data_IF_254705650736
#
_entry.id   IF_254705650736
#
_cell.length_a   1.000
_cell.length_b   1.000
_cell.length_c   1.000
_cell.angle_alpha   90.00
_cell.angle_beta   90.00
_cell.angle_gamma   90.00
#
_symmetry.space_group_name_H-M   'P 1'
#
loop_
_entity.id
_entity.type
_entity.pdbx_description
1 polymer ?
#
# COMPACT_ATOMS: atom_id res chain seq x y z
N UNK A 1 -10.36 8.66 -15.25
CA UNK A 1 -10.29 9.28 -13.96
C UNK A 1 -10.72 7.63 -13.13
N UNK A 2 -9.94 6.99 -12.04
CA UNK A 2 -10.08 5.86 -11.36
C UNK A 2 -11.43 6.44 -10.45
N UNK A 3 -12.33 5.50 -10.03
CA UNK A 3 -12.96 5.78 -8.98
C UNK A 3 -12.70 5.22 -7.65
N UNK A 4 -13.55 5.65 -6.64
CA UNK A 4 -12.80 5.17 -5.39
C UNK A 4 -13.22 4.02 -5.26
N UNK A 5 -13.88 3.13 -6.04
CA UNK A 5 -13.96 1.76 -5.70
C UNK A 5 -12.48 0.74 -6.11
N UNK A 6 -12.15 1.54 -7.40
CA UNK A 6 -11.47 0.74 -8.22
C UNK A 6 -10.01 1.66 -7.58
N UNK A 7 -10.06 2.54 -6.46
CA UNK A 7 -8.86 2.55 -5.94
C UNK A 7 -8.63 1.16 -4.75
N UNK A 8 -10.06 0.86 -4.03
CA UNK A 8 -9.42 0.30 -2.76
C UNK A 8 -9.91 -1.32 -3.50
N UNK A 9 -9.76 -1.78 -4.62
CA UNK A 9 -9.70 -2.97 -5.10
C UNK A 9 -8.52 -2.89 -5.44
N UNK A 10 -7.55 -1.95 -5.63
CA UNK A 10 -5.89 -1.60 -6.04
C UNK A 10 -5.32 -2.29 -4.72
N UNK A 11 -5.76 -1.68 -3.58
CA UNK A 11 -5.50 -1.80 -2.51
C UNK A 11 -5.71 -3.55 -2.01
N UNK A 12 -6.87 -4.35 -2.41
CA UNK A 12 -7.32 -5.50 -1.67
C UNK A 12 -6.38 -6.61 -2.97
N UNK A 13 -5.86 -6.32 -3.92
CA UNK A 13 -5.21 -7.42 -4.73
C UNK A 13 -3.85 -6.93 -4.66
N UNK A 14 -3.27 -5.75 -4.13
CA UNK A 14 -1.51 -5.48 -3.38
C UNK A 14 -1.88 -6.32 -2.17
N UNK A 15 -2.85 -6.45 -1.01
CA UNK A 15 -2.78 -7.73 -0.47
C UNK A 15 -2.69 -9.15 -1.01
N UNK A 16 -3.43 -9.54 -1.69
CA UNK A 16 -3.63 -10.68 -1.88
C UNK A 16 -2.27 -11.04 -2.93
N UNK A 17 -1.53 -10.61 -3.70
CA UNK A 17 -0.19 -10.59 -4.60
C UNK A 17 1.34 -11.13 -4.00
N UNK A 18 1.31 -10.29 -2.28
CA UNK A 18 2.05 -10.13 -1.57
C UNK A 18 2.03 -11.25 -0.67
N UNK A 19 3.46 -12.08 -0.45
CA UNK A 19 3.23 -12.94 0.49
C UNK A 19 3.72 -12.60 2.40
N UNK A 20 3.59 -13.75 2.56
CA UNK A 20 3.63 -13.17 4.28
C UNK A 20 4.86 -12.24 4.52
N UNK A 21 5.91 -12.75 3.68
CA UNK A 21 7.49 -12.15 4.31
C UNK A 21 7.48 -10.67 3.67
N UNK A 22 6.83 -10.74 2.38
CA UNK A 22 6.98 -9.47 2.04
C UNK A 22 5.82 -8.39 2.72
N UNK A 23 4.78 -8.91 3.13
CA UNK A 23 3.96 -7.85 3.98
C UNK A 23 4.56 -7.47 5.25
N UNK A 24 5.15 -8.12 6.14
CA UNK A 24 6.03 -7.56 6.99
C UNK A 24 7.26 -7.19 7.02
N UNK A 25 7.83 -6.91 5.80
CA UNK A 25 8.28 -6.46 5.41
C UNK A 25 8.03 -4.65 5.23
N UNK A 26 6.81 -4.75 4.30
CA UNK A 26 5.99 -3.94 3.92
C UNK A 26 5.53 -2.89 4.93
N UNK A 27 5.48 -2.91 6.08
CA UNK A 27 4.64 -2.58 7.18
C UNK A 27 5.50 -2.41 8.17
N UNK A 28 7.07 -3.26 7.93
CA UNK A 28 8.20 -2.76 9.12
C UNK A 28 8.91 -1.34 8.04
N UNK A 29 8.78 -1.70 6.83
CA UNK A 29 9.23 -0.17 6.39
C UNK A 29 8.21 1.25 6.36
N UNK A 30 6.21 1.16 7.02
CA UNK A 30 6.02 1.87 7.33
C UNK A 30 6.50 2.50 8.26
N UNK A 31 7.62 2.09 9.02
CA UNK A 31 7.71 2.64 10.04
C UNK A 31 6.65 3.49 11.05
N UNK A 32 7.26 4.64 11.19
CA UNK A 32 6.19 5.57 12.63
C UNK A 32 5.31 5.50 11.77
N UNK A 33 4.61 5.64 10.66
CA UNK A 33 3.12 6.13 10.22
C UNK A 33 2.32 4.72 10.75
N UNK A 34 2.43 3.52 10.86
CA UNK A 34 1.71 2.85 12.06
C UNK A 34 2.07 2.85 13.28
N UNK A 35 1.22 2.68 14.11
CA UNK A 35 1.71 2.17 15.38
C UNK A 35 1.80 0.78 15.83
N UNK A 36 2.90 0.43 16.41
CA UNK A 36 3.30 -0.98 16.12
C UNK A 36 2.49 -2.13 16.98
N UNK A 37 1.21 -1.80 17.49
CA UNK A 37 0.32 -2.65 18.18
C UNK A 37 -0.77 -2.58 16.87
N UNK A 38 -0.29 -2.41 15.84
CA UNK A 38 -1.27 -2.59 14.34
C UNK A 38 -0.86 -3.08 13.51
N UNK A 39 0.65 -3.35 13.67
CA UNK A 39 1.40 -3.87 12.50
C UNK A 39 1.13 -5.58 12.30
N UNK A 40 0.18 -6.36 13.00
CA UNK A 40 0.28 -7.16 12.53
C UNK A 40 -1.45 -6.98 12.15
N UNK A 41 -2.31 -6.34 11.70
CA UNK A 41 -3.85 -6.32 11.29
C UNK A 41 -3.35 -6.70 9.41
N UNK A 42 -4.58 -6.64 8.76
CA UNK A 42 -4.44 -7.38 7.20
C UNK A 42 -4.11 -5.91 7.16
N UNK A 43 -3.49 -6.18 5.44
CA UNK A 43 -2.82 -5.05 4.57
C UNK A 43 -4.00 -3.87 4.31
N UNK A 44 -5.26 -3.97 4.42
CA UNK A 44 -6.44 -3.35 4.19
C UNK A 44 -6.46 -2.39 5.47
N UNK A 45 -6.57 -2.93 6.34
CA UNK A 45 -6.51 -1.84 7.75
C UNK A 45 -5.33 -0.93 7.95
N UNK A 46 -3.41 -1.70 7.14
CA UNK A 46 -3.22 -0.70 7.39
C UNK A 46 -3.38 0.59 6.33
N UNK A 47 -3.96 0.14 4.88
CA UNK A 47 -4.00 0.78 3.58
C UNK A 47 -4.88 2.09 4.24
N UNK A 48 -5.68 1.55 5.33
CA UNK A 48 -7.10 2.40 5.82
C UNK A 48 -6.08 3.68 7.10
N UNK A 49 -5.59 3.08 7.32
CA UNK A 49 -4.86 4.16 8.45
C UNK A 49 -3.81 4.99 7.83
N UNK A 50 -3.10 4.27 6.74
CA UNK A 50 -2.14 5.62 5.64
C UNK A 50 -3.00 6.73 5.05
N UNK A 51 -4.56 6.41 4.51
CA UNK A 51 -5.15 7.17 4.00
C UNK A 51 -5.72 8.14 5.34
N UNK A 52 -6.15 7.87 6.21
CA UNK A 52 -6.42 8.61 7.05
C UNK A 52 -4.99 9.99 7.75
N UNK A 53 -4.30 9.24 7.36
CA UNK A 53 -3.37 9.98 7.93
C UNK A 53 -2.82 11.29 6.29
N UNK A 54 -3.60 10.67 5.36
CA UNK A 54 -2.93 12.02 4.32
C UNK A 54 -1.94 11.14 3.51
N UNK A 55 -1.16 9.72 3.69
CA UNK A 55 -0.21 9.23 3.10
C UNK A 55 -0.27 8.93 1.65
N UNK A 56 -1.66 8.05 1.54
CA UNK A 56 -1.70 7.34 0.08
C UNK A 56 -3.70 7.79 -0.25
N UNK A 57 -4.06 7.97 -1.24
CA UNK A 57 -4.82 8.75 -1.55
C UNK A 57 -5.32 8.19 -3.04
N UNK A 58 -6.29 8.22 -3.46
CA UNK A 58 -6.81 8.41 -5.22
C UNK A 58 -6.64 8.44 -5.76
N UNK A 59 -5.53 10.02 -5.42
CA UNK A 59 -4.80 11.08 -6.17
C UNK A 59 -3.31 10.74 -6.11
N UNK A 60 -2.74 10.29 -5.33
CA UNK A 60 -1.33 10.25 -4.40
C UNK A 60 -1.26 9.22 -4.20
N UNK A 61 -0.93 8.01 -4.97
CA UNK A 61 0.26 6.70 -4.30
C UNK A 61 1.11 6.51 -4.60
N UNK A 62 2.33 7.82 -4.80
CA UNK A 62 3.59 7.96 -4.73
C UNK A 62 4.20 7.23 -3.55
N UNK A 63 3.89 7.42 -2.11
CA UNK A 63 4.26 6.64 -1.36
C UNK A 63 4.43 5.13 -1.21
N UNK A 64 3.40 4.62 -1.98
CA UNK A 64 3.32 3.25 -1.90
C UNK A 64 4.12 2.46 -3.24
N UNK A 65 4.85 3.42 -4.08
CA UNK A 65 4.80 2.92 -4.94
C UNK A 65 6.66 3.18 -5.19
N UNK A 66 7.12 3.93 -4.23
CA UNK A 66 8.18 4.47 -3.39
C UNK A 66 8.70 3.13 -2.00
N UNK A 67 7.70 2.74 -1.33
CA UNK A 67 8.15 1.68 -0.45
C UNK A 67 7.94 0.19 -1.22
N UNK A 68 6.90 -0.25 -2.12
CA UNK A 68 7.22 -1.30 -3.21
C UNK A 68 8.45 -1.72 -3.57
N UNK A 69 8.75 0.04 -4.77
CA UNK A 69 10.01 0.01 -5.31
C UNK A 69 11.49 -0.75 -4.34
N UNK A 70 11.42 0.05 -3.37
CA UNK A 70 12.43 -0.06 -2.34
C UNK A 70 12.44 -1.81 -2.14
N UNK A 71 11.53 -2.67 -2.12
CA UNK A 71 11.30 -3.79 -0.93
C UNK A 71 11.48 -4.48 -2.96
N UNK A 72 11.79 -4.38 -4.24
CA UNK A 72 12.09 -4.72 -5.36
C UNK A 72 10.84 -5.49 -5.49
N UNK A 73 10.06 -4.96 -5.27
CA UNK A 73 8.40 -5.59 -5.78
C UNK A 73 7.86 -4.98 -7.07
N UNK A 74 9.10 -4.68 -8.05
CA UNK A 74 8.38 -3.56 -9.50
C UNK A 74 7.07 -3.86 -9.98
N UNK A 75 7.09 -5.14 -10.27
CA UNK A 75 5.09 -5.31 -10.88
C UNK A 75 4.37 -4.71 -10.01
N UNK A 76 4.13 -4.77 -8.51
CA UNK A 76 3.22 -4.08 -7.74
C UNK A 76 3.55 -2.38 -8.03
N UNK A 77 4.51 -1.86 -7.37
CA UNK A 77 5.16 -0.88 -7.92
C UNK A 77 4.63 -0.02 -9.22
N UNK A 78 4.40 -0.93 -10.79
CA UNK A 78 4.14 -0.35 -11.75
C UNK A 78 2.66 -0.08 -11.93
N UNK A 79 2.05 -1.36 -11.24
CA UNK A 79 0.67 -1.35 -11.86
C UNK A 79 0.10 -0.34 -10.10
N UNK A 80 0.39 0.31 -9.18
CA UNK A 80 0.30 1.41 -8.28
C UNK A 80 0.40 2.25 -9.18
N UNK A 81 1.70 2.54 -10.08
CA UNK A 81 1.62 3.69 -11.01
C UNK A 81 0.99 4.07 -11.66
N UNK A 82 0.52 3.25 -12.37
CA UNK A 82 -0.31 3.30 -13.74
C UNK A 82 -1.80 3.32 -13.41
N UNK A 83 -2.12 3.31 -11.84
CA UNK A 83 -3.38 3.42 -11.43
C UNK A 83 -3.44 5.24 -11.41
N UNK A 84 -2.86 5.92 -11.41
CA UNK A 84 -2.51 7.62 -11.13
C UNK A 84 -3.08 7.89 -12.41
N UNK A 85 -2.24 7.07 -13.62
CA UNK A 85 -2.55 7.43 -15.04
C UNK A 85 -3.73 7.16 -15.70
#
# INVERSE_FOLDING_TARGET
MPSDIDFRELLINLDDEMSIEERKRFVFLLGDDIPRRKRDEPLVDIFTILIDRGRISRMNCNYLVEILTRMKLTALAYQVARFET
#
